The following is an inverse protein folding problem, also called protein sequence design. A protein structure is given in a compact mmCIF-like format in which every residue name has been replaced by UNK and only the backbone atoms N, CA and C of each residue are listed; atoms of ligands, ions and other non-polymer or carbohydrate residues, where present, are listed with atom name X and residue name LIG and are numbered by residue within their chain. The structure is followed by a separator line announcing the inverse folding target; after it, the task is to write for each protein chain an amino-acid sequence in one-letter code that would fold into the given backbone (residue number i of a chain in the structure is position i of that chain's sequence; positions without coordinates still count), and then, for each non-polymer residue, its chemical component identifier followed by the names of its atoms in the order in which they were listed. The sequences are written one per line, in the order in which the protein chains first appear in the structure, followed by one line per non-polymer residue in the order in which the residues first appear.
data_IF_802492649699
#
_entry.id   IF_802492649699
#
_cell.length_a   1.000
_cell.length_b   1.000
_cell.length_c   1.000
_cell.angle_alpha   90.00
_cell.angle_beta   90.00
_cell.angle_gamma   90.00
#
_symmetry.space_group_name_H-M   'P 1'
#
loop_
_entity.id
_entity.type
_entity.pdbx_description
1 polymer ?
#
# COMPACT_ATOMS: atom_id res chain seq x y z
N UNK A 1 -1.85 9.83 7.52
CA UNK A 1 -2.72 8.84 7.35
C UNK A 1 -3.29 9.20 6.35
N UNK A 2 -3.76 9.94 5.72
CA UNK A 2 -4.50 9.93 4.28
C UNK A 2 -4.07 9.11 3.32
N UNK A 3 -2.71 9.22 3.69
CA UNK A 3 -1.75 8.50 1.85
C UNK A 3 -1.62 6.91 1.93
N UNK A 4 -1.51 6.25 3.46
CA UNK A 4 -1.44 5.34 3.60
C UNK A 4 -2.73 4.38 3.30
N UNK A 5 -3.65 5.45 3.93
CA UNK A 5 -5.28 4.71 3.52
C UNK A 5 -5.58 4.71 1.82
N UNK A 6 -5.40 5.87 1.50
CA UNK A 6 -5.03 5.67 -0.42
C UNK A 6 -3.89 4.74 -1.15
N UNK A 7 -2.95 4.25 0.15
CA UNK A 7 -2.05 2.93 -0.90
C UNK A 7 -2.84 1.93 -0.50
N UNK A 8 -3.22 1.81 0.91
CA UNK A 8 -3.95 0.62 0.73
C UNK A 8 -5.40 0.48 0.07
N UNK A 9 -6.46 1.61 -0.26
CA UNK A 9 -7.04 1.88 -1.52
C UNK A 9 -7.04 1.08 -2.66
N UNK A 10 -5.78 1.84 -3.34
CA UNK A 10 -5.07 1.43 -4.28
C UNK A 10 -4.70 -0.38 -4.28
N UNK A 11 -4.61 -1.06 -3.20
CA UNK A 11 -4.17 -2.26 -3.44
C UNK A 11 -5.44 -2.99 -2.91
N UNK A 12 -6.60 -2.62 -2.39
CA UNK A 12 -8.08 -3.00 -2.62
C UNK A 12 -8.68 -4.31 -2.80
N UNK A 13 -8.23 -4.39 -4.27
CA UNK A 13 -8.67 -5.14 -5.41
C UNK A 13 -8.00 -6.12 -4.96
N UNK A 14 -7.73 -6.55 -4.09
CA UNK A 14 -6.55 -8.21 -3.79
C UNK A 14 -5.82 -8.34 -5.47
N UNK A 15 -5.20 -7.41 -6.13
CA UNK A 15 -4.73 -7.78 -7.17
C UNK A 15 -3.10 -7.19 -6.89
N UNK A 16 -1.98 -8.04 -7.38
CA UNK A 16 -0.90 -7.65 -7.38
C UNK A 16 -0.68 -6.24 -8.11
N UNK A 17 0.03 -4.86 -7.95
CA UNK A 17 0.03 -3.78 -8.65
C UNK A 17 1.79 -3.46 -8.49
N UNK A 18 1.78 -3.59 -9.56
CA UNK A 18 3.50 -2.59 -9.71
C UNK A 18 3.61 -1.35 -8.66
N UNK A 19 4.86 -1.20 -8.15
CA UNK A 19 5.57 0.07 -7.32
C UNK A 19 5.04 1.19 -8.49
N UNK A 20 5.70 1.01 -9.79
CA UNK A 20 5.11 2.37 -10.68
C UNK A 20 3.87 2.49 -10.88
N UNK A 21 3.07 1.69 -10.64
CA UNK A 21 1.57 2.31 -11.00
C UNK A 21 0.96 2.57 -9.39
N UNK A 22 2.20 2.60 -8.67
CA UNK A 22 1.41 3.26 -7.13
C UNK A 22 2.22 4.89 -7.27
N UNK A 23 3.30 4.91 -7.77
CA UNK A 23 4.40 6.05 -7.95
C UNK A 23 3.18 6.98 -8.85
N UNK A 24 2.68 6.40 -10.50
CA UNK A 24 2.08 7.42 -10.94
C UNK A 24 0.64 7.76 -10.51
N UNK A 25 0.11 7.01 -9.00
CA UNK A 25 -1.46 7.49 -8.89
C UNK A 25 -1.53 8.02 -7.64
N UNK A 26 0.07 7.67 -6.66
CA UNK A 26 0.24 8.79 -5.22
C UNK A 26 1.22 9.52 -5.51
N UNK A 27 0.78 11.01 -5.09
CA UNK A 27 1.78 12.50 -5.19
C UNK A 27 2.27 12.41 -3.87
N UNK A 28 3.27 11.48 -3.88
CA UNK A 28 4.03 11.69 -2.82
C UNK A 28 5.85 11.26 -3.44
N UNK A 29 6.71 12.30 -2.76
CA UNK A 29 8.11 11.71 -3.52
C UNK A 29 8.97 10.43 -3.22
N UNK A 30 9.34 10.33 -3.95
CA UNK A 30 10.06 8.71 -4.08
C UNK A 30 10.19 7.87 -2.91
N UNK A 31 11.03 8.81 -2.66
CA UNK A 31 11.98 8.34 -0.81
C UNK A 31 10.74 8.29 0.39
N UNK A 32 9.74 8.82 0.40
CA UNK A 32 8.35 8.93 1.68
C UNK A 32 7.42 7.96 1.15
N UNK A 33 7.21 7.48 -0.49
CA UNK A 33 6.44 6.65 -0.71
C UNK A 33 7.08 5.01 -0.16
N UNK A 34 8.73 4.86 -0.91
CA UNK A 34 9.16 4.07 -0.12
C UNK A 34 9.33 3.80 1.37
N UNK A 35 9.69 4.24 2.26
CA UNK A 35 9.01 4.82 3.67
C UNK A 35 7.97 3.98 3.79
N UNK A 36 6.32 4.80 3.30
CA UNK A 36 5.24 4.66 3.72
C UNK A 36 5.19 2.81 3.05
N UNK A 37 5.67 2.51 2.11
CA UNK A 37 6.09 1.23 1.88
C UNK A 37 6.48 -0.02 2.85
N UNK A 38 8.04 0.30 3.26
CA UNK A 38 8.31 -0.13 4.01
C UNK A 38 7.62 -0.25 5.59
N UNK A 39 6.88 0.80 5.71
CA UNK A 39 6.16 0.52 7.09
C UNK A 39 5.12 -0.65 6.96
N UNK A 40 4.36 -0.32 5.96
CA UNK A 40 2.75 -1.09 5.65
C UNK A 40 3.20 -2.14 5.16
N UNK A 41 4.48 -2.86 4.81
CA UNK A 41 5.26 -4.40 4.70
C UNK A 41 6.02 -5.18 6.39
N UNK A 42 6.27 -3.88 6.74
CA UNK A 42 6.58 -4.31 8.22
C UNK A 42 5.63 -4.95 9.10
N UNK A 43 4.36 -4.28 8.77
CA UNK A 43 3.63 -4.43 10.27
C UNK A 43 2.34 -5.43 9.35
N UNK A 44 2.94 -6.07 8.45
CA UNK A 44 2.47 -7.45 7.37
C UNK A 44 0.55 -6.51 6.99
N UNK A 45 0.97 -5.46 6.84
CA UNK A 45 -0.76 -4.97 5.70
C UNK A 45 -0.29 -5.15 4.44
N UNK A 46 0.91 -5.36 3.78
CA UNK A 46 1.16 -5.07 2.48
C UNK A 46 2.02 -6.59 2.20
N UNK A 47 2.16 -7.35 1.43
CA UNK A 47 2.71 -8.08 1.11
C UNK A 47 4.18 -7.70 -0.81
N UNK A 48 5.23 -7.87 -0.51
CA UNK A 48 5.77 -7.60 -2.04
C UNK A 48 6.78 -9.02 -2.00
N UNK A 49 6.49 -9.00 -3.72
CA UNK A 49 6.83 -10.14 -4.56
C UNK A 49 7.81 -8.95 -5.56
N UNK A 50 8.80 -9.04 -5.69
CA UNK A 50 9.64 -8.43 -6.73
C UNK A 50 9.47 -6.74 -7.00
N UNK A 51 8.63 -6.45 -7.92
CA UNK A 51 8.22 -5.05 -7.80
C UNK A 51 6.74 -5.24 -7.82
N UNK A 52 5.96 -5.88 -7.40
CA UNK A 52 4.59 -5.77 -7.42
C UNK A 52 4.38 -5.61 -5.37
N UNK A 53 3.14 -5.07 -5.23
CA UNK A 53 2.82 -5.13 -4.04
C UNK A 53 1.02 -5.95 -4.11
N UNK A 54 0.63 -6.45 -2.95
CA UNK A 54 -0.68 -7.04 -2.57
C UNK A 54 -1.11 -6.52 -1.40
N UNK A 55 -2.06 -6.14 -1.05
CA UNK A 55 -3.36 -5.77 0.25
C UNK A 55 -2.92 -7.32 0.81
N UNK A 56 -2.82 -7.76 1.97
CA UNK A 56 -2.59 -8.70 2.73
C UNK A 56 -4.40 -9.06 3.52
N UNK A 57 -5.02 -9.61 3.87
CA UNK A 57 -6.35 -9.71 5.00
C UNK A 57 -6.11 -8.47 5.75
N UNK A 58 -5.11 -8.68 6.89
CA UNK A 58 -4.86 -7.55 7.41
C UNK A 58 -4.72 -6.22 7.32
N UNK A 59 -4.16 -6.06 6.58
CA UNK A 59 -4.35 -4.87 5.38
C UNK A 59 -5.47 -3.67 5.11
N UNK A 60 -6.35 -5.41 4.48
CA UNK A 60 -7.67 -4.96 4.27
C UNK A 60 -8.23 -4.83 5.70
N UNK A 61 -8.82 -5.29 6.73
CA UNK A 61 -9.60 -5.16 7.68
C UNK A 61 -8.56 -3.68 8.12
N UNK A 62 -7.68 -3.46 8.12
CA UNK A 62 -7.90 -2.07 8.53
C UNK A 62 -8.56 -0.73 7.66
N UNK A 63 -8.57 -0.66 6.19
CA UNK A 63 -9.47 0.00 5.54
C UNK A 63 -10.64 0.22 6.25
N UNK A 64 -11.54 -1.13 6.98
CA UNK A 64 -12.59 -1.30 7.31
C UNK A 64 -13.00 -0.80 8.40
N UNK A 65 -12.05 0.01 9.68
CA UNK A 65 -11.87 0.58 10.45
C UNK A 65 -12.31 1.86 10.42
N UNK A 66 -13.57 3.01 10.90
CA UNK A 66 -13.74 4.13 10.75
C UNK A 66 -13.16 4.75 11.12
N UNK A 67 -12.57 5.34 10.49
CA UNK A 67 -11.75 6.71 10.50
C UNK A 67 -12.34 7.91 11.74
#
# INVERSE_FOLDING_TARGET
MKNLDRILELLSDFKWCSINEIKTRISLPSDRLNEALSFLQEQSFISREDEKLRITPRGLKLLEIPS
#
